data_IF_705331212220
#
_entry.id   IF_705331212220
#
_cell.length_a   1.000
_cell.length_b   1.000
_cell.length_c   1.000
_cell.angle_alpha   90.00
_cell.angle_beta   90.00
_cell.angle_gamma   90.00
#
_symmetry.space_group_name_H-M   'P 1'
#
loop_
_entity.id
_entity.type
_entity.pdbx_description
1 polymer ?
#
# COMPACT_ATOMS: atom_id res chain seq x y z
N UNK A 1 84.41 -19.41 30.18
CA UNK A 1 84.99 -18.48 30.05
C UNK A 1 83.89 -17.59 28.82
N UNK A 2 83.34 -15.94 29.67
CA UNK A 2 82.49 -15.43 29.12
C UNK A 2 81.13 -15.57 27.97
N UNK A 3 80.20 -15.38 28.76
CA UNK A 3 79.77 -13.95 28.79
C UNK A 3 79.36 -12.98 27.80
N UNK A 4 78.24 -13.03 27.08
CA UNK A 4 77.71 -11.93 26.84
C UNK A 4 76.10 -11.80 26.03
N UNK A 5 75.29 -12.13 26.51
CA UNK A 5 74.24 -10.77 26.71
C UNK A 5 73.49 -10.05 25.77
N UNK A 6 72.81 -9.92 25.33
CA UNK A 6 71.51 -8.87 24.88
C UNK A 6 71.53 -8.35 23.57
N UNK A 7 70.43 -7.85 22.78
CA UNK A 7 68.95 -7.45 23.26
C UNK A 7 68.61 -7.75 22.60
N UNK A 8 66.87 -7.18 22.94
CA UNK A 8 65.38 -7.76 22.15
C UNK A 8 65.87 -5.89 22.02
N UNK A 9 65.07 -5.84 20.18
CA UNK A 9 64.90 -4.97 19.76
C UNK A 9 63.47 -5.12 18.55
N UNK A 10 62.67 -5.41 19.21
CA UNK A 10 61.41 -4.87 18.87
C UNK A 10 61.22 -4.27 17.34
N UNK A 11 60.57 -4.89 16.03
CA UNK A 11 60.03 -4.03 15.04
C UNK A 11 58.91 -4.16 14.38
N UNK A 12 57.68 -3.63 14.89
CA UNK A 12 56.60 -3.99 14.24
C UNK A 12 56.55 -2.79 12.87
N UNK A 13 55.34 -3.18 12.20
CA UNK A 13 54.84 -2.90 11.18
C UNK A 13 54.63 -3.44 9.68
N UNK A 14 54.35 -4.07 8.96
CA UNK A 14 53.29 -3.41 8.71
C UNK A 14 52.16 -4.65 7.54
N UNK A 15 51.10 -4.71 8.27
CA UNK A 15 49.91 -5.74 7.75
C UNK A 15 48.54 -4.51 7.83
N UNK A 16 48.30 -4.86 6.95
CA UNK A 16 46.93 -4.11 6.69
C UNK A 16 46.66 -3.10 5.78
N UNK A 17 46.63 -2.99 4.44
CA UNK A 17 45.90 -2.57 3.33
C UNK A 17 45.40 -3.52 2.36
N UNK A 18 44.33 -4.42 2.31
CA UNK A 18 43.70 -4.89 1.53
C UNK A 18 42.20 -4.71 2.13
N UNK A 19 40.94 -3.68 1.30
CA UNK A 19 39.73 -4.48 0.90
C UNK A 19 39.02 -3.67 1.72
N UNK A 20 38.94 -2.38 1.63
CA UNK A 20 37.45 -1.95 1.60
C UNK A 20 37.28 -1.02 0.87
N UNK A 21 37.20 -1.55 -0.65
CA UNK A 21 36.35 -1.02 -2.06
C UNK A 21 35.54 -2.08 -2.37
N UNK A 22 34.25 -2.41 -2.07
CA UNK A 22 32.96 -3.14 -2.46
C UNK A 22 32.02 -3.11 -1.32
N UNK A 23 31.38 -2.20 -1.05
CA UNK A 23 30.00 -1.94 -1.02
C UNK A 23 29.26 -1.74 -1.96
N UNK A 24 29.52 -2.07 -2.49
CA UNK A 24 28.42 -1.87 -3.86
C UNK A 24 26.96 -2.31 -2.97
N UNK A 25 26.56 -0.98 -3.16
CA UNK A 25 25.20 -0.75 -2.61
C UNK A 25 24.29 -1.18 -3.33
N UNK A 26 23.99 -2.85 -3.32
CA UNK A 26 22.68 -3.37 -4.06
C UNK A 26 21.64 -2.46 -3.51
N UNK A 27 21.04 -1.40 -4.06
CA UNK A 27 19.92 -1.10 -4.02
C UNK A 27 19.07 -1.82 -4.43
N UNK A 28 18.13 -2.57 -3.25
CA UNK A 28 17.06 -3.30 -4.43
C UNK A 28 16.11 -2.36 -5.06
N UNK A 29 16.63 -2.54 -6.37
CA UNK A 29 15.50 -1.53 -7.30
C UNK A 29 13.67 -1.48 -7.10
N UNK A 30 13.54 -0.09 -6.65
CA UNK A 30 11.98 -0.31 -5.80
C UNK A 30 11.28 -1.32 -6.49
N UNK A 31 11.07 -2.23 -6.24
CA UNK A 31 9.66 -3.19 -6.78
C UNK A 31 8.23 -2.79 -6.74
N UNK A 32 7.56 -2.26 -7.78
CA UNK A 32 6.37 -2.55 -7.83
C UNK A 32 5.78 -3.36 -7.80
N UNK A 33 4.31 -3.11 -6.93
CA UNK A 33 3.58 -4.63 -7.37
C UNK A 33 3.45 -5.19 -8.78
N UNK A 34 3.79 -6.15 -8.97
CA UNK A 34 3.54 -7.07 -10.43
C UNK A 34 2.40 -7.90 -10.09
N UNK A 35 1.71 -7.76 -9.35
CA UNK A 35 0.50 -8.75 -9.25
C UNK A 35 -0.60 -7.80 -7.69
N UNK A 36 -1.34 -8.00 -7.94
CA UNK A 36 -2.67 -8.08 -6.62
C UNK A 36 -3.25 -8.95 -6.87
N UNK A 37 -3.53 -10.36 -5.76
CA UNK A 37 -3.83 -11.22 -5.62
C UNK A 37 -5.11 -10.96 -4.72
N UNK A 38 -6.39 -11.69 -5.17
CA UNK A 38 -7.32 -11.70 -5.09
C UNK A 38 -7.67 -12.77 -3.42
N UNK A 39 -8.12 -12.61 -2.47
CA UNK A 39 -7.81 -13.96 -1.32
C UNK A 39 -9.55 -13.87 -0.98
N UNK A 40 -9.75 -15.17 -0.40
CA UNK A 40 -11.17 -15.36 -0.51
C UNK A 40 -10.80 -16.72 0.55
N UNK A 41 -10.33 -16.95 1.97
CA UNK A 41 -9.92 -18.35 2.51
C UNK A 41 -9.16 -19.02 1.73
N UNK A 42 -9.14 -20.13 1.29
CA UNK A 42 -8.15 -21.31 0.19
C UNK A 42 -8.21 -20.86 -1.12
N UNK A 43 -9.29 -19.77 -1.57
CA UNK A 43 -9.07 -19.23 -2.87
C UNK A 43 -7.93 -18.35 -2.78
N UNK A 44 -7.54 -18.04 -3.92
CA UNK A 44 -6.41 -17.36 -4.47
C UNK A 44 -6.14 -16.67 -5.83
N UNK A 45 -6.35 -15.73 -6.49
CA UNK A 45 -6.10 -15.61 -7.94
C UNK A 45 -5.43 -13.64 -8.30
N UNK A 46 -4.46 -13.80 -8.60
CA UNK A 46 -3.98 -13.35 -9.05
C UNK A 46 -3.78 -12.42 -10.82
N UNK A 47 -4.25 -11.13 -10.49
CA UNK A 47 -4.51 -9.86 -11.70
C UNK A 47 -2.92 -9.44 -11.59
N UNK A 48 -1.92 -9.30 -12.93
CA UNK A 48 -0.93 -8.12 -13.17
C UNK A 48 -1.57 -6.83 -13.26
N UNK A 49 -0.69 -5.76 -12.14
CA UNK A 49 -0.51 -4.73 -12.16
C UNK A 49 -1.13 -4.30 -13.58
N UNK A 50 0.11 -4.99 -14.37
CA UNK A 50 -0.26 -4.20 -15.55
C UNK A 50 -1.42 -4.26 -16.61
N UNK A 51 -2.14 -5.27 -16.18
CA UNK A 51 -3.84 -5.26 -16.66
C UNK A 51 -4.23 -3.99 -16.13
N UNK A 52 -4.49 -3.71 -14.83
CA UNK A 52 -5.00 -2.83 -14.07
C UNK A 52 -4.43 -1.92 -14.77
N UNK A 53 -3.49 -1.43 -14.88
CA UNK A 53 -2.62 -0.18 -15.62
C UNK A 53 -2.88 -0.15 -16.73
N UNK A 54 -3.35 -1.03 -17.26
CA UNK A 54 -3.78 -0.95 -19.35
C UNK A 54 -5.40 -1.09 -19.21
N UNK A 55 -6.15 -0.94 -18.10
CA UNK A 55 -7.46 -0.86 -18.24
C UNK A 55 -7.83 1.05 -17.56
N UNK A 56 -6.93 1.40 -16.82
CA UNK A 56 -6.65 2.35 -16.03
C UNK A 56 -6.78 3.67 -17.10
N UNK A 57 -5.83 3.10 -18.06
CA UNK A 57 -5.57 4.23 -19.20
C UNK A 57 -6.34 3.88 -20.58
N UNK A 58 -6.54 2.96 -20.81
CA UNK A 58 -7.49 2.78 -22.18
C UNK A 58 -8.76 2.75 -21.96
N UNK A 59 -9.50 2.30 -20.33
CA UNK A 59 -10.66 1.81 -20.83
C UNK A 59 -11.25 0.53 -21.00
N UNK A 60 -10.14 -0.31 -21.69
CA UNK A 60 -10.01 -1.60 -22.24
C UNK A 60 -9.44 -2.31 -20.91
N UNK A 61 -10.45 -3.44 -20.49
CA UNK A 61 -9.68 -4.64 -20.02
C UNK A 61 -8.91 -5.64 -20.58
N UNK A 62 -8.21 -6.15 -20.14
CA UNK A 62 -7.57 -7.37 -20.83
C UNK A 62 -7.38 -8.90 -19.90
N UNK A 63 -6.84 -9.64 -20.58
CA UNK A 63 -6.53 -10.92 -19.94
C UNK A 63 -7.54 -11.37 -18.33
N UNK A 64 -7.03 -11.88 -17.65
CA UNK A 64 -7.70 -12.15 -16.53
C UNK A 64 -8.86 -11.14 -16.21
N UNK A 65 -8.22 -9.48 -15.83
CA UNK A 65 -9.01 -8.85 -15.64
C UNK A 65 -10.27 -8.60 -16.29
N UNK A 66 -10.41 -8.80 -17.66
CA UNK A 66 -11.27 -8.27 -18.94
C UNK A 66 -11.88 -10.01 -18.45
N UNK A 67 -12.15 -10.98 -18.08
CA UNK A 67 -12.80 -12.37 -17.56
C UNK A 67 -13.15 -11.94 -16.09
N UNK A 68 -12.63 -11.43 -15.51
CA UNK A 68 -13.28 -11.00 -14.27
C UNK A 68 -14.29 -9.69 -13.94
N UNK A 69 -14.30 -8.92 -14.83
CA UNK A 69 -15.21 -8.10 -15.13
C UNK A 69 -16.71 -8.49 -15.87
N UNK A 70 -16.27 -9.17 -17.00
CA UNK A 70 -17.43 -10.06 -17.31
C UNK A 70 -18.34 -10.95 -16.46
N UNK A 71 -17.79 -11.73 -15.27
CA UNK A 71 -18.30 -12.75 -15.02
C UNK A 71 -19.02 -11.59 -13.71
N UNK A 72 -18.43 -10.62 -13.48
CA UNK A 72 -19.03 -10.18 -12.30
C UNK A 72 -19.98 -8.97 -12.27
N UNK A 73 -20.35 -8.66 -13.86
CA UNK A 73 -20.78 -8.05 -14.47
C UNK A 73 -20.72 -6.08 -14.02
N UNK A 74 -19.34 -6.30 -14.24
CA UNK A 74 -18.92 -4.60 -13.84
C UNK A 74 -18.48 -4.12 -15.22
N UNK A 75 -19.20 -2.91 -15.12
CA UNK A 75 -18.41 -1.99 -16.03
C UNK A 75 -16.81 -1.35 -16.44
N UNK A 76 -16.48 -1.96 -17.27
CA UNK A 76 -14.90 -1.69 -17.47
C UNK A 76 -14.76 -0.13 -17.39
N UNK A 77 -15.69 0.97 -17.63
CA UNK A 77 -15.16 2.40 -17.92
C UNK A 77 -15.12 2.48 -16.39
N UNK A 78 -16.58 2.45 -15.64
CA UNK A 78 -16.62 2.59 -14.33
C UNK A 78 -15.39 2.25 -13.48
N UNK A 79 -14.83 1.36 -13.80
CA UNK A 79 -13.48 0.77 -12.94
C UNK A 79 -12.84 1.24 -13.14
N UNK A 80 -12.51 1.83 -14.74
CA UNK A 80 -11.14 2.69 -15.23
C UNK A 80 -11.22 4.01 -14.43
N UNK A 81 -12.37 4.37 -14.41
CA UNK A 81 -12.42 6.12 -13.68
C UNK A 81 -12.47 5.60 -11.94
N UNK A 82 -12.59 4.55 -11.45
CA UNK A 82 -12.44 4.68 -10.13
C UNK A 82 -10.72 4.61 -9.73
N UNK A 83 -10.27 3.72 -10.90
CA UNK A 83 -8.42 3.30 -10.92
C UNK A 83 -7.73 4.88 -11.00
N UNK A 84 -8.36 5.31 -11.72
CA UNK A 84 -8.06 7.03 -12.06
C UNK A 84 -8.36 7.89 -10.86
N UNK A 85 -9.16 7.58 -10.06
CA UNK A 85 -9.77 8.68 -9.27
C UNK A 85 -8.63 9.18 -8.64
N UNK A 86 -8.47 10.30 -8.20
CA UNK A 86 -7.46 11.46 -8.04
C UNK A 86 -7.94 11.48 -6.40
N UNK A 87 -6.78 11.18 -5.25
CA UNK A 87 -7.02 11.65 -4.52
C UNK A 87 -5.68 13.07 -3.78
N UNK A 88 -6.50 13.95 -4.01
CA UNK A 88 -5.79 15.57 -3.90
C UNK A 88 -4.76 15.23 -2.16
N UNK A 89 -3.43 15.17 -2.26
CA UNK A 89 -2.70 14.76 -0.53
C UNK A 89 -1.95 15.71 -0.70
N UNK A 90 -1.33 16.52 -0.31
CA UNK A 90 -0.05 17.24 -0.40
C UNK A 90 0.92 16.58 0.30
N UNK A 91 2.15 15.62 -0.38
CA UNK A 91 2.67 15.29 0.00
C UNK A 91 3.71 15.01 1.15
N UNK A 92 4.07 15.65 1.97
CA UNK A 92 4.25 16.34 2.91
C UNK A 92 3.63 16.23 4.05
N UNK A 93 2.47 16.27 4.11
CA UNK A 93 1.39 16.34 5.27
C UNK A 93 0.83 15.41 5.41
N UNK A 94 0.74 14.60 4.15
CA UNK A 94 -0.12 12.83 4.07
C UNK A 94 1.48 12.23 4.24
N UNK A 95 2.70 12.56 4.06
CA UNK A 95 3.40 11.70 4.98
C UNK A 95 4.17 11.59 6.40
N UNK A 96 3.52 12.86 6.97
CA UNK A 96 3.72 13.36 8.21
C UNK A 96 2.15 12.86 8.93
N UNK A 97 1.38 12.46 8.61
CA UNK A 97 0.02 11.84 8.76
C UNK A 97 0.18 10.56 9.04
N UNK A 98 0.42 9.97 8.23
CA UNK A 98 0.46 8.56 8.06
C UNK A 98 1.98 8.07 9.01
N UNK A 99 2.69 8.98 9.46
CA UNK A 99 3.99 8.41 10.48
C UNK A 99 3.40 8.86 11.63
N UNK A 100 2.11 9.22 11.82
CA UNK A 100 1.10 9.76 13.60
C UNK A 100 0.92 8.32 14.00
N UNK A 101 0.50 8.38 14.76
CA UNK A 101 -0.13 7.26 15.88
C UNK A 101 -1.46 7.50 15.84
N UNK A 102 -2.23 7.75 15.01
CA UNK A 102 -3.55 8.04 14.60
C UNK A 102 -3.27 7.74 13.13
N UNK A 103 -2.28 7.86 12.23
CA UNK A 103 -2.30 7.66 11.21
C UNK A 103 -1.79 6.17 10.98
N UNK A 104 -1.20 5.22 11.92
CA UNK A 104 -0.83 3.98 12.17
C UNK A 104 -1.99 3.20 12.31
N UNK A 105 -2.81 4.02 12.90
CA UNK A 105 -4.26 3.41 13.87
C UNK A 105 -5.16 2.91 12.29
N UNK A 106 -5.13 3.93 11.35
CA UNK A 106 -5.84 4.06 10.08
C UNK A 106 -5.38 2.71 9.51
N UNK A 107 -4.06 2.85 9.21
CA UNK A 107 -3.31 2.06 7.99
C UNK A 107 -3.05 0.66 8.82
N UNK A 108 -3.42 0.49 9.59
CA UNK A 108 -3.59 -0.90 10.94
C UNK A 108 -5.02 -1.71 10.40
N UNK A 109 -5.95 -0.73 10.41
CA UNK A 109 -7.00 -1.17 9.76
C UNK A 109 -7.11 -1.77 8.35
N UNK A 110 -6.36 -0.43 7.42
CA UNK A 110 -6.36 -1.01 6.18
C UNK A 110 -5.29 -2.34 5.28
N UNK A 111 -4.35 -2.50 6.47
CA UNK A 111 -3.61 -3.55 6.86
C UNK A 111 -4.39 -5.21 6.78
N UNK A 112 -5.61 -5.10 7.58
CA UNK A 112 -6.65 -5.92 7.91
C UNK A 112 -7.37 -6.63 5.84
N UNK A 113 -7.08 -5.70 5.18
CA UNK A 113 -7.89 -5.69 4.05
C UNK A 113 -6.00 -5.60 2.81
N UNK A 114 -5.71 -4.68 2.63
CA UNK A 114 -4.32 -5.48 2.02
C UNK A 114 -3.28 -5.58 2.57
N UNK A 115 -2.47 -6.12 2.47
CA UNK A 115 -1.30 -7.40 2.73
C UNK A 115 0.29 -7.71 1.48
N UNK A 116 1.44 -7.91 2.28
CA UNK A 116 2.05 -8.68 1.22
C UNK A 116 1.68 -10.10 1.53
N UNK A 117 1.48 -10.66 0.61
CA UNK A 117 1.29 -12.16 0.32
C UNK A 117 1.63 -13.09 1.18
N UNK A 118 2.89 -12.90 1.49
CA UNK A 118 4.03 -14.15 1.94
C UNK A 118 4.72 -13.58 3.32
N UNK A 119 4.11 -12.06 3.73
CA UNK A 119 4.90 -11.66 5.25
C UNK A 119 3.16 -10.55 5.49
N UNK A 120 2.51 -11.81 5.92
CA UNK A 120 0.77 -10.76 5.88
C UNK A 120 0.91 -9.38 7.37
N UNK A 121 1.91 -9.95 8.36
CA UNK A 121 1.96 -9.51 9.76
C UNK A 121 2.23 -7.76 9.59
N UNK A 122 1.39 -7.71 10.81
CA UNK A 122 1.06 -5.92 10.67
C UNK A 122 2.59 -5.08 10.58
N UNK A 123 4.02 -5.58 10.95
CA UNK A 123 4.53 -5.31 11.31
C UNK A 123 5.91 -5.01 10.10
N UNK A 124 4.88 -5.74 8.89
CA UNK A 124 5.66 -5.68 7.92
C UNK A 124 4.83 -4.67 6.40
N UNK A 125 3.41 -5.09 6.97
CA UNK A 125 1.98 -4.48 5.99
C UNK A 125 2.09 -3.37 6.45
N UNK A 126 2.34 -2.66 7.76
CA UNK A 126 2.11 -1.29 7.64
C UNK A 126 3.37 -0.45 7.46
N UNK A 127 4.36 -0.88 7.39
CA UNK A 127 5.25 0.02 6.68
C UNK A 127 5.48 -0.20 4.94
N UNK A 128 4.90 -1.18 4.78
CA UNK A 128 4.85 -1.46 3.38
C UNK A 128 3.75 -0.66 2.40
N UNK A 129 2.22 -0.47 3.33
CA UNK A 129 0.89 0.66 2.67
C UNK A 129 1.66 1.75 2.91
N UNK A 130 2.45 2.07 3.83
CA UNK A 130 3.15 3.50 4.34
C UNK A 130 3.69 3.91 2.87
N UNK A 131 4.79 3.00 2.39
CA UNK A 131 5.57 3.38 1.16
C UNK A 131 5.01 3.27 0.20
N UNK A 132 3.89 2.39 -0.13
CA UNK A 132 3.24 2.66 -1.38
C UNK A 132 2.29 3.89 -1.12
N UNK A 133 1.50 4.17 -0.14
CA UNK A 133 1.50 5.83 -0.41
C UNK A 133 2.08 7.02 -0.62
N UNK A 134 3.63 7.25 -0.10
CA UNK A 134 4.62 8.47 0.11
C UNK A 134 4.99 7.86 -1.23
N UNK A 135 5.61 7.05 -1.57
CA UNK A 135 6.08 6.63 -3.05
C UNK A 135 5.19 6.67 -4.11
N UNK A 136 3.51 6.46 -3.90
CA UNK A 136 2.74 6.35 -5.13
C UNK A 136 2.40 8.37 -5.54
N UNK A 137 2.27 9.32 -4.25
CA UNK A 137 2.30 10.07 -4.41
C UNK A 137 3.61 11.28 -5.31
N UNK A 138 4.68 10.27 -4.68
CA UNK A 138 5.96 11.11 -5.94
C UNK A 138 5.49 10.76 -7.57
N UNK A 139 5.24 9.52 -7.56
CA UNK A 139 4.82 9.23 -9.22
C UNK A 139 4.04 10.08 -10.18
N UNK A 140 2.69 10.10 -9.11
CA UNK A 140 2.00 11.70 -9.97
C UNK A 140 1.72 12.96 -9.42
N UNK A 141 2.06 13.77 -10.63
CA UNK A 141 1.71 15.80 -10.05
C UNK A 141 0.40 15.26 -9.11
N UNK A 142 0.20 15.68 -7.98
CA UNK A 142 -1.01 16.69 -7.82
C UNK A 142 -2.09 15.74 -6.96
N UNK A 143 -1.71 14.13 -6.59
CA UNK A 143 -2.19 12.95 -5.47
C UNK A 143 -1.94 11.81 -5.73
N UNK A 144 -2.44 10.70 -4.94
CA UNK A 144 -2.90 9.27 -4.77
C UNK A 144 -3.97 8.69 -5.92
N UNK A 145 -3.31 7.77 -7.06
CA UNK A 145 -4.17 7.31 -7.56
C UNK A 145 -3.98 5.85 -6.74
N UNK A 146 -5.00 4.70 -7.24
CA UNK A 146 -4.76 3.13 -6.99
C UNK A 146 -3.88 3.07 -8.07
N UNK A 147 -3.76 3.07 -8.94
CA UNK A 147 -2.41 2.65 -9.90
C UNK A 147 -1.06 3.01 -9.41
N UNK A 148 -1.24 4.40 -9.52
CA UNK A 148 0.11 5.33 -8.74
C UNK A 148 0.42 4.07 -7.25
N UNK A 149 -0.58 4.14 -5.83
CA UNK A 149 -0.56 3.38 -5.08
C UNK A 149 0.54 2.15 -5.62
N UNK A 150 -0.43 1.22 -6.73
CA UNK A 150 0.22 -0.13 -6.58
C UNK A 150 1.35 -0.05 -7.29
N UNK A 151 1.57 0.71 -8.34
CA UNK A 151 3.36 0.85 -8.76
C UNK A 151 4.19 1.12 -7.60
N UNK A 152 4.18 1.80 -6.86
CA UNK A 152 4.77 2.25 -5.65
C UNK A 152 5.01 1.25 -4.87
N UNK A 153 3.89 0.37 -4.42
CA UNK A 153 3.86 -0.67 -3.25
C UNK A 153 5.47 -1.25 -3.51
N UNK A 154 6.09 -1.70 -2.12
CA UNK A 154 7.34 -2.34 -2.16
C UNK A 154 7.36 -3.87 -2.30
N UNK A 155 6.66 -4.19 -2.31
CA UNK A 155 6.18 -6.04 -2.55
C UNK A 155 5.53 -6.43 -4.13
N UNK A 156 5.87 -7.83 -4.67
CA UNK A 156 5.91 -7.90 -5.80
C UNK A 156 4.73 -8.41 -6.11
N UNK A 157 4.02 -8.94 -4.55
CA UNK A 157 2.42 -9.21 -4.89
C UNK A 157 2.10 -8.66 -3.21
N UNK A 158 0.97 -7.65 -4.03
CA UNK A 158 0.13 -7.61 -3.00
C UNK A 158 -1.59 -8.16 -2.59
N UNK A 159 -1.53 -8.50 -1.67
CA UNK A 159 -2.58 -9.20 -1.39
C UNK A 159 -3.79 -8.88 -1.04
N UNK A 160 -5.39 -8.78 -2.12
CA UNK A 160 -6.55 -8.00 -0.97
C UNK A 160 -7.48 -9.25 -0.60
N UNK A 161 -7.69 -8.76 0.80
CA UNK A 161 -8.93 -9.91 1.37
C UNK A 161 -10.37 -9.13 0.97
N UNK A 162 -10.59 -10.19 0.23
CA UNK A 162 -12.10 -9.41 -0.56
C UNK A 162 -13.00 -9.76 0.75
N UNK A 163 -13.24 -11.02 2.00
CA UNK A 163 -13.90 -11.01 2.84
C UNK A 163 -13.94 -8.95 3.64
N UNK A 164 -12.94 -9.01 4.34
CA UNK A 164 -12.90 -7.65 4.88
C UNK A 164 -13.10 -6.71 3.71
N UNK A 165 -12.44 -6.46 2.44
CA UNK A 165 -13.06 -5.47 2.04
C UNK A 165 -14.32 -5.54 1.49
N UNK A 166 -14.94 -5.96 1.23
CA UNK A 166 -16.62 -6.19 1.39
C UNK A 166 -17.21 -5.68 2.69
N UNK A 167 -16.50 -6.32 3.77
CA UNK A 167 -17.24 -5.86 4.97
C UNK A 167 -16.96 -4.39 5.04
N UNK A 168 -15.93 -3.56 4.53
CA UNK A 168 -15.51 -2.23 4.90
C UNK A 168 -16.82 -1.65 3.76
N UNK A 169 -17.02 -2.31 2.55
CA UNK A 169 -17.78 -1.40 1.98
C UNK A 169 -19.43 -1.66 2.11
N UNK A 170 -19.60 -2.82 2.71
CA UNK A 170 -20.75 -2.69 3.09
C UNK A 170 -21.60 -1.70 4.82
N UNK A 171 -20.63 -1.46 5.81
CA UNK A 171 -20.29 -0.32 6.19
C UNK A 171 -20.75 0.88 5.47
N UNK A 172 -20.02 1.61 5.08
CA UNK A 172 -19.89 2.65 4.24
C UNK A 172 -21.14 2.90 3.41
N UNK A 173 -21.48 1.68 3.26
CA UNK A 173 -22.95 1.84 2.38
C UNK A 173 -24.04 2.30 3.41
N UNK A 174 -24.09 1.42 4.73
CA UNK A 174 -25.14 1.16 5.69
C UNK A 174 -24.94 2.40 6.12
N UNK A 175 -24.06 3.83 6.15
CA UNK A 175 -23.54 4.59 6.78
C UNK A 175 -24.27 6.36 5.98
N UNK A 176 -23.75 6.08 4.72
CA UNK A 176 -24.18 6.84 3.75
C UNK A 176 -25.94 6.73 3.35
N UNK A 177 -27.17 5.26 3.43
CA UNK A 177 -27.99 5.10 3.79
C UNK A 177 -28.59 5.80 4.97
N UNK A 178 -28.15 5.72 6.11
CA UNK A 178 -28.55 6.47 7.37
C UNK A 178 -28.52 8.19 6.97
N UNK A 179 -27.14 8.56 6.78
CA UNK A 179 -27.29 10.25 6.09
C UNK A 179 -28.42 10.48 5.27
N UNK A 180 -28.63 9.88 4.47
CA UNK A 180 -29.51 9.20 3.57
C UNK A 180 -31.33 10.16 4.18
N UNK A 181 -31.49 8.49 5.07
CA UNK A 181 -32.53 8.80 6.03
C UNK A 181 -32.96 10.00 6.54
N UNK A 182 -31.55 10.20 7.56
CA UNK A 182 -32.14 11.78 8.29
C UNK A 182 -32.41 12.52 7.18
N UNK A 183 -30.99 12.89 5.99
CA UNK A 183 -31.22 14.36 4.95
C UNK A 183 -32.37 14.01 4.08
N UNK A 184 -33.46 12.80 3.77
CA UNK A 184 -35.17 12.69 3.82
C UNK A 184 -35.90 13.08 4.53
N UNK A 185 -35.55 12.19 5.62
CA UNK A 185 -37.09 12.73 6.22
C UNK A 185 -37.23 13.71 6.65
N UNK A 186 -38.31 14.94 6.51
CA UNK A 186 -38.35 16.17 7.65
C UNK A 186 -38.49 15.81 9.08
N UNK A 187 -37.67 16.51 9.56
CA UNK A 187 -37.38 16.81 11.25
C UNK A 187 -38.98 17.11 11.74
N UNK A 188 -40.02 16.49 11.20
CA UNK A 188 -41.62 17.06 11.33
C UNK A 188 -41.96 16.62 12.95
N UNK A 189 -41.60 15.09 13.25
CA UNK A 189 -41.67 14.93 14.70
C UNK A 189 -41.02 15.61 15.37
N UNK A 190 -40.23 16.62 15.20
CA UNK A 190 -39.78 17.49 16.86
C UNK A 190 -40.52 18.91 16.69
N UNK A 191 -41.84 19.35 16.40
CA UNK A 191 -42.37 20.52 16.18
C UNK A 191 -43.43 20.07 17.04
N UNK A 192 -43.75 18.94 17.77
CA UNK A 192 -45.47 19.05 18.14
C UNK A 192 -45.22 18.92 19.87
N UNK A 193 -43.65 18.69 20.51
CA UNK A 193 -43.80 18.82 21.68
C UNK A 193 -43.46 20.17 22.50
N UNK A 194 -44.22 21.23 21.73
CA UNK A 194 -44.38 22.29 22.64
C UNK A 194 -46.07 23.04 22.47
N UNK A 195 -47.24 22.19 23.12
CA UNK A 195 -48.20 23.51 23.36
C UNK A 195 -48.70 22.65 24.84
N UNK A 196 -48.65 23.42 25.52
CA UNK A 196 -49.66 23.03 26.95
C UNK A 196 -51.44 23.40 26.32
#
# INVERSE_FOLDING_TARGET
MLKNRGHRSTAMALVASIGIAGQFCFSPSAHAAKDVALVSGAFRRSIPVKEIEHLAKTGEPIGLLKNLLSLSGQDPADVAKLLNQKIDLPLVLTSRLVSTRIGDAIIKRVAKIIYPIYTPQASVSVPAIRAGVVNGLQLEEGGLTAVSFLKAYPNDVMAVNLPALFAVIDKAQSIAGLVKFFSDSPLDGLKDGSKP
#
